data_IF_079444224631
#
_entry.id   IF_079444224631
#
_cell.length_a   1.000
_cell.length_b   1.000
_cell.length_c   1.000
_cell.angle_alpha   90.00
_cell.angle_beta   90.00
_cell.angle_gamma   90.00
#
_symmetry.space_group_name_H-M   'P 1'
#
loop_
_entity.id
_entity.type
_entity.pdbx_description
1 polymer ?
#
# COMPACT_ATOMS: atom_id res chain seq x y z
N UNK A 1 -59.99 -3.48 -29.90
CA UNK A 1 -59.99 -3.96 -28.55
C UNK A 1 -58.95 -4.34 -28.01
N UNK A 2 -57.46 -4.55 -28.64
CA UNK A 2 -56.53 -5.60 -27.96
C UNK A 2 -55.01 -5.03 -27.62
N UNK A 3 -55.07 -3.54 -27.88
CA UNK A 3 -53.67 -2.92 -27.43
C UNK A 3 -53.55 -2.36 -26.02
N UNK A 4 -54.90 -2.40 -25.58
CA UNK A 4 -54.84 -1.38 -23.94
C UNK A 4 -54.54 -2.37 -22.95
N UNK A 5 -54.93 -3.69 -23.12
CA UNK A 5 -55.27 -5.11 -21.86
C UNK A 5 -53.37 -5.73 -22.54
N UNK A 6 -52.96 -5.33 -23.31
CA UNK A 6 -51.61 -5.65 -23.66
C UNK A 6 -50.70 -5.03 -22.49
N UNK A 7 -50.89 -3.82 -22.40
CA UNK A 7 -49.95 -2.83 -21.45
C UNK A 7 -50.13 -2.48 -20.26
N UNK A 8 -51.45 -3.17 -20.10
CA UNK A 8 -52.52 -2.96 -18.28
C UNK A 8 -51.56 -4.90 -17.99
N UNK A 9 -51.33 -5.21 -18.69
CA UNK A 9 -50.79 -6.88 -18.61
C UNK A 9 -48.92 -6.81 -18.00
N UNK A 10 -48.57 -6.23 -19.49
CA UNK A 10 -47.11 -5.86 -19.18
C UNK A 10 -46.88 -5.06 -18.04
N UNK A 11 -47.16 -3.99 -17.57
CA UNK A 11 -47.32 -3.18 -16.60
C UNK A 11 -47.91 -4.01 -14.71
N UNK A 12 -48.65 -4.98 -15.27
CA UNK A 12 -48.74 -6.28 -14.37
C UNK A 12 -47.64 -7.14 -13.99
N UNK A 13 -46.91 -7.00 -14.98
CA UNK A 13 -45.52 -8.50 -14.92
C UNK A 13 -44.84 -7.36 -14.21
N UNK A 14 -44.64 -6.17 -14.90
CA UNK A 14 -43.23 -5.28 -14.48
C UNK A 14 -43.28 -5.24 -12.95
N UNK A 15 -44.20 -4.77 -12.56
CA UNK A 15 -44.80 -4.64 -10.76
C UNK A 15 -44.38 -5.73 -9.99
N UNK A 16 -45.11 -7.17 -10.74
CA UNK A 16 -44.70 -8.33 -9.87
C UNK A 16 -43.05 -8.56 -10.01
N UNK A 17 -42.08 -8.14 -11.39
CA UNK A 17 -41.25 -8.88 -10.67
C UNK A 17 -40.24 -7.90 -10.15
N UNK A 18 -40.69 -6.22 -9.74
CA UNK A 18 -40.11 -5.02 -9.41
C UNK A 18 -40.68 -5.64 -7.37
N UNK A 19 -41.57 -6.49 -7.26
CA UNK A 19 -42.24 -6.66 -5.81
C UNK A 19 -41.34 -7.88 -5.29
N UNK A 20 -40.81 -8.86 -6.11
CA UNK A 20 -40.28 -10.11 -6.05
C UNK A 20 -38.42 -9.66 -5.51
N UNK A 21 -37.97 -8.34 -6.16
CA UNK A 21 -36.79 -8.46 -6.03
C UNK A 21 -36.31 -8.21 -4.21
N UNK A 22 -35.81 -8.62 -3.59
CA UNK A 22 -35.47 -8.06 -2.28
C UNK A 22 -34.47 -6.76 -2.10
N UNK A 23 -34.71 -6.00 -1.34
CA UNK A 23 -34.46 -4.61 -1.66
C UNK A 23 -32.72 -4.49 -1.75
N UNK A 24 -32.23 -3.80 -2.58
CA UNK A 24 -30.64 -3.83 -2.63
C UNK A 24 -30.01 -3.69 -1.92
N UNK A 25 -30.39 -2.89 -0.62
CA UNK A 25 -30.30 -2.86 0.63
C UNK A 25 -29.68 -4.07 1.51
N UNK A 26 -30.72 -5.07 1.57
CA UNK A 26 -30.26 -6.14 2.05
C UNK A 26 -29.44 -6.79 1.75
N UNK A 27 -28.65 -7.29 0.43
CA UNK A 27 -28.04 -7.63 -0.34
C UNK A 27 -26.61 -6.74 -0.22
N UNK A 28 -26.69 -5.54 -0.24
CA UNK A 28 -25.30 -4.72 0.44
C UNK A 28 -25.00 -4.67 1.53
N UNK A 29 -25.90 -4.80 2.61
CA UNK A 29 -25.46 -5.18 3.80
C UNK A 29 -24.57 -6.34 4.26
N UNK A 30 -24.57 -7.62 3.46
CA UNK A 30 -24.18 -8.99 3.69
C UNK A 30 -22.69 -9.09 3.07
N UNK A 31 -22.63 -8.10 1.98
CA UNK A 31 -21.12 -8.15 1.54
C UNK A 31 -20.37 -7.45 2.32
N UNK A 32 -20.18 -6.25 3.31
CA UNK A 32 -19.51 -5.81 3.83
C UNK A 32 -19.46 -6.36 5.47
N UNK A 33 -20.08 -7.10 6.01
CA UNK A 33 -20.11 -8.35 7.12
C UNK A 33 -19.07 -8.74 7.42
N UNK A 34 -18.15 -7.86 8.14
CA UNK A 34 -16.93 -8.65 8.60
C UNK A 34 -17.07 -8.89 10.20
N UNK A 35 -16.91 -10.24 10.27
CA UNK A 35 -17.43 -10.59 11.79
C UNK A 35 -15.85 -10.43 12.18
N UNK A 36 -15.51 -9.71 13.75
CA UNK A 36 -14.19 -9.42 14.80
C UNK A 36 -13.57 -10.55 14.26
N UNK A 37 -14.13 -12.14 14.47
CA UNK A 37 -13.17 -13.08 14.39
C UNK A 37 -12.53 -13.04 12.79
N UNK A 38 -12.87 -12.39 12.48
CA UNK A 38 -11.85 -12.78 10.73
C UNK A 38 -10.90 -11.59 10.42
N UNK A 39 -10.93 -10.98 11.52
CA UNK A 39 -10.25 -9.18 11.95
C UNK A 39 -8.88 -9.98 12.24
N UNK A 40 -7.44 -9.54 12.26
CA UNK A 40 -5.80 -9.58 12.41
C UNK A 40 -6.60 -9.56 14.21
N UNK A 41 -5.57 -10.27 14.76
CA UNK A 41 -6.37 -10.43 16.59
C UNK A 41 -6.45 -8.82 17.30
N UNK A 42 -5.09 -7.92 16.55
CA UNK A 42 -5.05 -5.92 17.00
C UNK A 42 -6.09 -5.79 16.72
N UNK A 43 -6.73 -5.84 15.43
CA UNK A 43 -8.06 -5.08 14.95
C UNK A 43 -9.27 -5.16 15.75
N UNK A 44 -9.46 -6.32 16.58
CA UNK A 44 -10.42 -6.82 17.41
C UNK A 44 -11.00 -5.79 18.53
N UNK A 45 -12.44 -6.17 18.82
CA UNK A 45 -12.78 -5.37 20.10
C UNK A 45 -12.22 -5.62 21.27
N UNK A 46 -11.69 -6.48 21.27
CA UNK A 46 -11.29 -7.16 22.57
C UNK A 46 -8.81 -7.09 22.60
N UNK A 47 -8.80 -6.20 21.73
CA UNK A 47 -7.45 -6.18 21.37
C UNK A 47 -6.46 -5.79 22.15
N UNK A 48 -6.57 -4.68 23.07
CA UNK A 48 -5.83 -4.42 23.91
C UNK A 48 -5.80 -5.58 25.21
N UNK A 49 -7.16 -6.54 25.74
CA UNK A 49 -7.00 -7.27 26.37
C UNK A 49 -6.26 -8.28 26.14
N UNK A 50 -5.99 -8.99 24.48
CA UNK A 50 -5.39 -10.11 24.25
C UNK A 50 -4.11 -9.75 23.96
N UNK A 51 -3.48 -8.75 24.05
CA UNK A 51 -1.98 -7.77 24.45
C UNK A 51 -1.50 -8.13 25.29
N UNK A 52 -2.55 -7.69 26.41
CA UNK A 52 -2.20 -8.16 28.21
C UNK A 52 -2.22 -8.83 28.76
N UNK A 53 -2.40 -9.94 28.15
CA UNK A 53 -2.71 -11.55 28.61
C UNK A 53 -1.20 -12.42 27.78
N UNK A 54 -0.76 -11.63 26.72
CA UNK A 54 0.30 -12.23 25.77
C UNK A 54 1.63 -11.77 26.60
N UNK A 55 1.08 -10.39 27.03
CA UNK A 55 2.45 -9.89 27.72
C UNK A 55 2.31 -10.65 29.47
N UNK A 56 1.89 -10.68 30.23
CA UNK A 56 1.50 -11.77 31.21
C UNK A 56 1.92 -12.94 30.83
N UNK A 57 1.51 -13.43 30.06
CA UNK A 57 2.22 -15.20 29.61
C UNK A 57 3.74 -15.22 29.33
N UNK A 58 4.33 -13.98 28.98
CA UNK A 58 5.63 -14.12 28.74
C UNK A 58 5.36 -14.14 27.53
N UNK A 59 5.04 -14.46 25.97
CA UNK A 59 4.40 -14.75 24.92
C UNK A 59 5.39 -13.75 23.71
N UNK A 60 4.98 -12.44 24.42
CA UNK A 60 5.95 -11.35 23.56
C UNK A 60 7.03 -10.62 24.77
N UNK A 61 7.76 -9.97 24.30
CA UNK A 61 8.48 -9.12 25.08
C UNK A 61 8.02 -7.50 25.36
N UNK A 62 8.85 -6.87 26.59
CA UNK A 62 8.40 -5.35 26.73
C UNK A 62 8.23 -4.64 25.44
N UNK A 63 9.82 -4.66 24.60
CA UNK A 63 9.64 -3.93 23.35
C UNK A 63 8.21 -4.43 22.22
N UNK A 64 7.97 -5.63 21.98
CA UNK A 64 7.04 -5.77 21.20
C UNK A 64 5.40 -5.49 21.94
N UNK A 65 5.27 -5.40 23.52
CA UNK A 65 3.90 -5.10 23.65
C UNK A 65 4.01 -3.88 23.83
N UNK A 66 5.12 -2.72 24.14
CA UNK A 66 5.05 -1.19 23.08
C UNK A 66 4.43 -0.96 21.68
N UNK A 67 5.68 -1.65 21.14
CA UNK A 67 5.03 -1.64 19.68
C UNK A 67 3.50 -1.97 18.97
N UNK A 68 2.96 -3.24 19.65
CA UNK A 68 1.62 -3.58 19.50
C UNK A 68 0.82 -2.79 19.85
N UNK A 69 1.11 -2.33 21.29
CA UNK A 69 -0.22 -1.31 21.61
C UNK A 69 0.22 0.08 20.85
N UNK A 70 1.07 0.68 20.33
CA UNK A 70 0.88 1.80 19.44
C UNK A 70 0.31 1.50 18.36
N UNK A 71 0.46 0.13 17.79
CA UNK A 71 -0.24 -0.56 16.26
C UNK A 71 -1.52 0.02 16.66
N UNK A 72 -2.19 -0.91 17.48
CA UNK A 72 -3.97 -1.01 18.28
C UNK A 72 -4.08 0.81 18.18
N UNK A 73 -3.52 1.82 18.97
CA UNK A 73 -3.99 2.94 19.10
C UNK A 73 -3.66 4.29 17.91
N UNK A 74 -2.56 3.72 17.29
CA UNK A 74 -2.13 4.48 16.13
C UNK A 74 -1.86 3.96 15.17
N UNK A 75 -1.64 2.71 14.23
CA UNK A 75 -1.84 1.78 13.52
C UNK A 75 -0.50 2.05 12.65
N UNK A 76 0.18 2.36 13.65
CA UNK A 76 2.05 1.87 12.79
C UNK A 76 2.73 2.08 14.31
N UNK A 77 4.23 1.30 14.63
CA UNK A 77 5.64 1.32 15.03
C UNK A 77 6.63 1.83 14.28
N UNK A 78 7.56 2.81 14.69
CA UNK A 78 8.94 1.86 13.75
C UNK A 78 9.98 1.32 14.92
N UNK A 79 10.58 0.62 14.22
CA UNK A 79 11.94 0.16 14.50
C UNK A 79 13.21 0.53 14.20
N UNK A 80 14.25 1.14 15.70
CA UNK A 80 15.45 1.15 14.91
C UNK A 80 15.97 -0.05 14.44
N UNK A 81 17.49 0.27 13.74
CA UNK A 81 18.06 -0.88 13.12
C UNK A 81 17.26 -2.35 12.71
N UNK A 82 16.14 -2.28 11.84
CA UNK A 82 15.57 -3.33 11.71
C UNK A 82 16.15 -3.94 10.77
N UNK A 83 17.31 -3.51 9.66
CA UNK A 83 17.70 -4.15 8.76
C UNK A 83 19.21 -3.88 8.81
N UNK A 84 20.12 -5.10 8.36
CA UNK A 84 21.61 -4.85 8.61
C UNK A 84 21.84 -3.45 7.73
N UNK A 85 22.37 -2.95 7.85
CA UNK A 85 22.61 -1.43 7.38
C UNK A 85 24.23 -1.80 6.13
N UNK A 86 24.45 -2.59 5.95
CA UNK A 86 25.98 -3.18 4.76
C UNK A 86 24.97 -3.87 4.41
N UNK A 87 23.61 -4.25 4.06
CA UNK A 87 22.89 -4.43 2.69
C UNK A 87 22.26 -3.15 1.97
N UNK A 88 21.83 -2.03 2.93
CA UNK A 88 21.33 -0.91 2.19
C UNK A 88 22.20 -0.47 1.61
N UNK A 89 23.64 0.06 1.57
CA UNK A 89 24.54 0.23 0.31
C UNK A 89 24.63 -0.34 -0.88
N UNK A 90 24.99 -1.69 -0.77
CA UNK A 90 24.94 -2.57 -1.89
C UNK A 90 23.11 -2.35 -2.88
N UNK A 91 22.24 -2.23 -2.07
CA UNK A 91 20.87 -2.32 -2.50
C UNK A 91 20.68 -1.24 -3.94
N UNK A 92 21.20 -0.34 -2.64
CA UNK A 92 21.06 1.54 -3.57
C UNK A 92 22.33 1.43 -4.85
N UNK A 93 23.67 0.56 -4.50
CA UNK A 93 24.28 0.09 -5.82
C UNK A 93 23.50 -0.40 -6.91
N UNK A 94 23.03 -1.81 -6.51
CA UNK A 94 22.11 -2.24 -7.45
C UNK A 94 21.19 -1.67 -8.22
N UNK A 95 20.90 -0.85 -6.85
CA UNK A 95 19.39 0.22 -7.91
C UNK A 95 20.12 1.15 -8.98
N UNK A 96 20.88 2.02 -8.54
CA UNK A 96 21.65 3.10 -9.41
C UNK A 96 22.24 2.43 -10.85
N UNK A 97 22.88 1.37 -10.60
CA UNK A 97 23.37 0.57 -11.63
C UNK A 97 22.30 0.55 -12.77
N UNK A 98 21.20 -0.04 -12.61
CA UNK A 98 20.28 -0.05 -13.68
C UNK A 98 20.46 0.72 -14.68
N UNK A 99 20.92 2.11 -14.48
CA UNK A 99 20.97 3.02 -15.72
C UNK A 99 22.34 3.24 -16.43
N UNK A 100 23.32 2.32 -16.19
CA UNK A 100 24.07 1.99 -16.75
C UNK A 100 24.60 0.70 -17.17
N UNK A 101 23.65 -0.45 -17.51
CA UNK A 101 24.19 -1.58 -17.45
C UNK A 101 24.07 -1.86 -18.99
N UNK A 102 25.15 -2.65 -19.14
CA UNK A 102 25.62 -2.72 -20.89
C UNK A 102 24.13 -3.61 -21.74
N UNK A 103 23.59 -4.39 -20.46
CA UNK A 103 22.46 -5.13 -21.66
C UNK A 103 20.95 -4.88 -20.44
N UNK A 104 20.37 -4.82 -21.79
CA UNK A 104 18.53 -4.39 -20.75
C UNK A 104 18.38 -5.97 -19.70
N UNK A 105 17.64 -5.92 -18.88
CA UNK A 105 17.31 -6.90 -17.91
C UNK A 105 15.87 -7.10 -18.45
N UNK A 106 15.46 -8.29 -18.28
CA UNK A 106 13.98 -8.70 -18.93
C UNK A 106 13.07 -8.91 -17.52
N UNK A 107 11.85 -8.57 -17.71
CA UNK A 107 10.97 -8.24 -17.03
C UNK A 107 11.25 -6.81 -15.79
N UNK A 108 12.29 -6.26 -16.27
CA UNK A 108 12.56 -4.74 -15.42
C UNK A 108 11.76 -3.75 -15.91
N UNK A 109 10.96 -3.15 -15.51
CA UNK A 109 10.21 -1.53 -15.49
C UNK A 109 10.23 -0.54 -14.54
N UNK A 110 10.81 0.87 -14.68
CA UNK A 110 10.88 1.84 -14.37
C UNK A 110 9.66 2.63 -14.61
N UNK A 111 8.85 2.63 -13.29
CA UNK A 111 7.88 3.45 -13.57
C UNK A 111 7.75 4.58 -13.22
N UNK A 112 6.81 5.65 -14.19
CA UNK A 112 6.86 7.16 -13.37
C UNK A 112 7.86 7.55 -13.85
N UNK A 113 8.72 7.16 -15.61
CA UNK A 113 9.67 8.09 -15.27
C UNK A 113 9.15 9.02 -16.82
N UNK A 114 9.92 10.24 -16.82
CA UNK A 114 9.88 11.07 -18.05
C UNK A 114 11.01 12.33 -17.86
N UNK A 115 10.46 13.54 -18.43
CA UNK A 115 11.61 14.54 -18.59
C UNK A 115 10.99 15.79 -18.16
N UNK A 116 9.24 15.23 -17.58
CA UNK A 116 8.35 16.30 -16.77
C UNK A 116 7.15 15.56 -16.45
N UNK A 117 6.82 16.28 -15.21
CA UNK A 117 5.76 15.45 -14.24
C UNK A 117 4.64 15.10 -15.94
N UNK A 118 4.24 15.52 -16.69
CA UNK A 118 2.76 15.66 -17.81
C UNK A 118 3.57 14.17 -18.40
N UNK A 119 5.00 13.95 -19.24
CA UNK A 119 5.68 13.22 -20.13
C UNK A 119 5.73 11.64 -18.99
N UNK A 120 5.53 11.39 -17.68
CA UNK A 120 5.93 10.74 -17.18
C UNK A 120 5.27 9.58 -17.32
N UNK A 121 5.39 8.08 -17.78
CA UNK A 121 5.12 6.60 -17.76
C UNK A 121 6.02 5.41 -17.87
N UNK A 122 5.23 4.56 -17.89
CA UNK A 122 6.46 3.47 -17.70
C UNK A 122 7.15 2.63 -18.76
N UNK A 123 8.73 2.63 -18.83
CA UNK A 123 9.89 2.36 -19.23
C UNK A 123 9.99 0.75 -19.17
N UNK A 124 9.90 0.26 -19.93
CA UNK A 124 10.92 -0.76 -19.99
C UNK A 124 12.25 -0.84 -19.84
N UNK A 125 13.18 -1.66 -19.02
CA UNK A 125 14.69 -1.27 -19.01
C UNK A 125 15.21 -1.23 -20.34
N UNK A 126 14.81 -2.31 -21.34
CA UNK A 126 15.51 -1.93 -22.91
C UNK A 126 14.91 -0.31 -23.49
N UNK A 127 14.03 -0.51 -23.30
CA UNK A 127 13.82 1.44 -23.62
C UNK A 127 14.63 2.35 -23.36
N UNK A 128 14.74 2.33 -21.61
CA UNK A 128 15.39 3.20 -20.71
C UNK A 128 17.20 3.09 -21.61
N UNK A 129 17.84 1.93 -21.89
CA UNK A 129 18.85 1.76 -22.42
C UNK A 129 18.90 2.31 -23.91
N UNK A 130 18.20 2.33 -24.85
CA UNK A 130 17.90 2.77 -26.20
C UNK A 130 17.90 4.37 -25.91
N UNK A 131 17.86 4.78 -24.89
CA UNK A 131 17.65 6.50 -25.11
C UNK A 131 18.94 6.91 -25.23
N UNK A 132 19.49 7.81 -25.23
CA UNK A 132 20.36 8.95 -25.38
C UNK A 132 20.87 9.06 -23.64
N UNK A 133 22.31 9.03 -22.98
CA UNK A 133 22.88 8.88 -22.07
C UNK A 133 22.20 10.13 -21.37
N UNK A 134 22.32 11.25 -22.04
CA UNK A 134 22.00 12.40 -21.52
C UNK A 134 20.73 12.22 -21.11
N UNK A 135 19.66 12.02 -22.30
CA UNK A 135 18.09 11.88 -22.23
C UNK A 135 17.75 10.88 -20.65
N UNK A 136 18.16 10.12 -20.67
CA UNK A 136 18.21 9.06 -19.97
C UNK A 136 18.50 9.65 -18.17
N UNK A 137 19.49 10.30 -17.90
CA UNK A 137 20.02 10.74 -16.56
C UNK A 137 19.27 12.17 -16.23
N UNK A 138 18.66 12.91 -17.39
CA UNK A 138 17.78 13.94 -17.35
C UNK A 138 16.37 13.52 -16.79
N UNK A 139 15.60 12.47 -17.69
CA UNK A 139 14.26 11.45 -16.82
C UNK A 139 14.77 10.91 -15.42
N UNK A 140 16.03 10.57 -15.49
CA UNK A 140 16.65 9.94 -13.74
C UNK A 140 16.51 11.14 -12.67
N UNK A 141 16.85 11.86 -13.15
CA UNK A 141 16.81 13.13 -12.27
C UNK A 141 15.50 14.22 -12.06
N UNK A 142 15.02 14.14 -12.88
CA UNK A 142 13.73 14.78 -13.09
C UNK A 142 12.02 14.40 -12.66
N UNK A 143 12.28 13.03 -12.61
CA UNK A 143 11.24 12.26 -12.01
C UNK A 143 11.10 11.41 -11.15
N UNK A 144 10.06 11.02 -10.45
CA UNK A 144 9.52 10.62 -9.09
C UNK A 144 9.97 8.87 -9.72
N UNK A 145 10.63 8.34 -10.14
CA UNK A 145 10.68 7.16 -10.89
C UNK A 145 10.56 6.29 -9.58
N UNK A 146 10.07 4.51 -10.21
CA UNK A 146 10.05 3.73 -8.98
C UNK A 146 10.53 2.23 -9.50
N UNK A 147 11.05 1.55 -8.40
CA UNK A 147 11.15 0.04 -9.31
C UNK A 147 10.51 -0.74 -8.38
N UNK A 148 9.67 -1.65 -9.25
CA UNK A 148 9.32 -2.78 -8.63
C UNK A 148 9.64 -3.96 -8.27
N UNK A 149 9.69 -4.69 -7.16
CA UNK A 149 10.10 -6.30 -7.46
C UNK A 149 11.80 -6.02 -7.53
N UNK A 150 12.26 -4.88 -7.09
CA UNK A 150 13.75 -5.27 -6.79
C UNK A 150 14.61 -6.39 -6.26
N UNK A 151 14.14 -6.94 -5.30
CA UNK A 151 14.42 -8.50 -4.82
C UNK A 151 15.07 -9.19 -6.30
N UNK A 152 14.04 -9.55 -7.07
CA UNK A 152 13.85 -10.45 -8.13
C UNK A 152 15.48 -10.29 -8.76
N UNK A 153 16.09 -8.98 -9.06
CA UNK A 153 17.40 -9.15 -9.88
C UNK A 153 18.63 -8.68 -9.16
N UNK A 154 17.86 -8.01 -7.77
CA UNK A 154 19.34 -7.79 -6.81
C UNK A 154 19.26 -8.99 -5.47
N UNK A 155 20.15 -9.38 -4.95
CA UNK A 155 20.34 -10.33 -3.85
C UNK A 155 20.56 -9.39 -3.22
N UNK A 156 21.00 -7.90 -2.59
CA UNK A 156 21.36 -7.19 -1.62
C UNK A 156 19.77 -6.84 -1.08
N UNK A 157 18.86 -6.69 -2.14
CA UNK A 157 17.10 -6.58 -2.05
C UNK A 157 16.71 -7.91 -1.46
N UNK A 158 16.82 -8.82 -1.92
CA UNK A 158 16.00 -9.94 -1.85
C UNK A 158 16.49 -10.26 -0.35
N UNK A 159 17.76 -10.13 0.19
CA UNK A 159 17.86 -10.19 1.57
C UNK A 159 17.19 -9.53 2.14
N UNK A 160 17.06 -7.95 2.39
CA UNK A 160 16.02 -7.56 2.82
C UNK A 160 14.62 -8.19 2.62
N UNK A 161 14.34 -8.18 1.12
CA UNK A 161 12.72 -8.89 1.42
C UNK A 161 12.70 -9.50 2.08
N UNK A 162 13.12 -10.98 1.88
CA UNK A 162 13.60 -12.14 2.89
C UNK A 162 13.69 -11.98 4.50
N UNK A 163 13.77 -10.75 5.45
CA UNK A 163 14.32 -10.48 6.11
C UNK A 163 13.80 -11.39 7.39
N UNK A 164 13.97 -12.43 8.20
CA UNK A 164 13.31 -12.92 9.21
C UNK A 164 12.74 -12.16 10.14
N UNK A 165 13.73 -11.27 10.65
CA UNK A 165 13.38 -10.46 11.62
C UNK A 165 11.97 -9.44 10.84
N UNK A 166 11.70 -9.16 9.90
CA UNK A 166 10.87 -8.41 9.48
C UNK A 166 9.49 -9.29 9.27
N UNK A 167 9.66 -10.70 8.61
CA UNK A 167 9.11 -11.42 8.31
C UNK A 167 8.28 -12.04 9.85
N UNK A 168 9.11 -11.95 11.03
CA UNK A 168 8.33 -12.41 12.31
C UNK A 168 7.71 -11.39 12.70
N UNK A 169 7.94 -9.96 12.61
CA UNK A 169 7.55 -8.64 13.01
C UNK A 169 5.95 -8.52 12.52
N UNK A 170 5.88 -9.10 11.46
CA UNK A 170 4.59 -8.97 10.73
C UNK A 170 3.81 -10.41 10.56
N UNK A 171 4.30 -11.50 11.05
CA UNK A 171 3.82 -12.86 11.68
C UNK A 171 3.34 -12.49 12.57
N UNK A 172 3.35 -11.74 13.86
CA UNK A 172 3.30 -11.19 15.15
C UNK A 172 2.02 -10.18 14.69
N UNK A 173 2.29 -9.14 14.16
CA UNK A 173 1.04 -8.13 14.00
C UNK A 173 -0.46 -8.77 13.70
N UNK A 174 0.48 -9.60 12.40
CA UNK A 174 -1.38 -9.97 11.83
C UNK A 174 -1.68 -11.31 12.65
N UNK A 175 -1.17 -11.87 13.52
CA UNK A 175 -1.37 -12.78 14.51
C UNK A 175 -1.31 -14.16 13.16
N UNK A 176 -0.52 -14.44 12.51
CA UNK A 176 -0.82 -15.66 11.47
C UNK A 176 0.98 -15.19 11.02
N UNK A 177 1.04 -16.52 10.52
CA UNK A 177 2.52 -16.69 9.53
C UNK A 177 2.70 -15.76 8.26
N UNK A 178 2.95 -14.89 8.16
CA UNK A 178 3.15 -13.51 7.22
C UNK A 178 4.23 -14.20 6.36
N UNK A 179 4.12 -13.38 5.30
CA UNK A 179 5.20 -13.61 3.93
C UNK A 179 5.09 -12.14 3.65
N UNK A 180 6.32 -11.66 2.57
CA UNK A 180 6.69 -10.87 1.95
C UNK A 180 5.98 -11.20 0.57
N UNK A 181 5.17 -9.82 -0.11
CA UNK A 181 4.03 -9.96 -1.31
C UNK A 181 4.96 -9.30 -2.53
N UNK A 182 5.22 -8.27 -1.74
CA UNK A 182 5.37 -7.04 -2.81
C UNK A 182 6.42 -6.31 -2.61
N UNK A 183 7.37 -5.49 -3.10
CA UNK A 183 8.25 -4.89 -3.11
C UNK A 183 8.24 -3.23 -4.06
N UNK A 184 8.59 -2.36 -3.32
CA UNK A 184 8.98 -0.74 -4.19
C UNK A 184 10.52 0.12 -3.94
N UNK A 185 10.87 0.03 -4.59
CA UNK A 185 12.08 0.73 -4.21
C UNK A 185 12.13 2.17 -5.04
N UNK A 186 12.59 3.11 -3.96
CA UNK A 186 12.17 4.65 -4.45
C UNK A 186 13.77 5.24 -4.12
N UNK A 187 14.06 6.18 -5.56
CA UNK A 187 15.30 7.07 -5.45
C UNK A 187 14.95 8.36 -4.69
N UNK A 188 13.85 9.02 -5.30
CA UNK A 188 13.16 10.21 -4.65
C UNK A 188 11.99 9.86 -3.83
N UNK A 189 11.78 11.22 -3.26
CA UNK A 189 10.21 11.50 -2.78
C UNK A 189 8.94 11.13 -3.42
N UNK A 190 8.34 10.20 -3.17
CA UNK A 190 7.01 9.60 -4.13
C UNK A 190 6.28 10.88 -4.53
N UNK A 191 5.72 11.72 -4.34
CA UNK A 191 4.81 12.62 -4.55
C UNK A 191 3.53 12.15 -4.45
N UNK A 192 3.25 11.22 -3.99
CA UNK A 192 2.13 10.19 -4.40
C UNK A 192 1.16 11.13 -3.17
N UNK A 193 -0.36 10.85 -3.82
CA UNK A 193 -1.29 11.40 -3.08
C UNK A 193 -1.70 10.76 -1.85
N UNK A 194 -2.88 11.02 -0.80
CA UNK A 194 -3.06 10.62 0.27
C UNK A 194 -4.13 9.09 -0.30
N UNK A 195 -3.43 7.72 0.71
CA UNK A 195 -4.22 6.74 0.26
C UNK A 195 -4.03 5.73 1.26
N UNK A 196 -5.27 4.82 1.18
CA UNK A 196 -4.73 3.30 2.20
C UNK A 196 -3.94 2.28 1.06
N UNK A 197 -3.49 1.60 1.76
CA UNK A 197 -2.97 0.55 0.66
C UNK A 197 -4.33 -0.63 0.53
N UNK A 198 -5.34 -0.94 1.56
CA UNK A 198 -6.50 -1.71 1.28
C UNK A 198 -7.06 -1.16 0.23
N UNK A 199 -6.95 0.04 -0.05
CA UNK A 199 -8.04 0.80 -1.28
C UNK A 199 -6.94 0.42 -2.51
N UNK A 200 -5.82 0.16 -2.38
CA UNK A 200 -5.11 -0.08 -3.65
C UNK A 200 -4.90 -1.57 -4.27
N UNK A 201 -4.86 -2.67 -2.69
CA UNK A 201 -4.57 -4.03 -2.97
C UNK A 201 -5.90 -4.88 -3.27
N UNK A 202 -6.02 -6.38 -3.65
CA UNK A 202 -7.12 -6.56 -3.57
C UNK A 202 -6.85 -7.63 -2.94
N UNK A 203 -6.81 -7.28 -1.05
CA UNK A 203 -6.57 -8.24 -0.48
C UNK A 203 -7.76 -8.73 0.61
N UNK A 204 -8.40 -9.74 0.70
CA UNK A 204 -9.39 -10.43 1.51
C UNK A 204 -8.99 -11.64 2.16
N UNK A 205 -9.76 -11.66 3.64
CA UNK A 205 -10.09 -10.88 4.45
C UNK A 205 -9.00 -9.26 5.17
N UNK A 206 -10.15 -8.58 4.78
CA UNK A 206 -10.07 -7.49 5.20
C UNK A 206 -8.72 -7.04 6.44
N UNK A 207 -7.74 -5.96 6.23
CA UNK A 207 -6.58 -5.61 7.14
C UNK A 207 -5.65 -6.94 7.39
N UNK A 208 -5.79 -8.04 6.64
CA UNK A 208 -4.63 -8.87 6.37
C UNK A 208 -3.42 -8.10 5.28
N UNK A 209 -3.16 -7.27 5.43
CA UNK A 209 -2.09 -6.13 4.92
C UNK A 209 -1.30 -5.44 5.57
N UNK A 210 -0.07 -5.44 6.15
CA UNK A 210 0.95 -4.22 6.42
C UNK A 210 1.70 -4.32 5.55
N UNK A 211 2.30 -2.68 5.81
CA UNK A 211 3.43 -2.36 5.06
C UNK A 211 4.64 -1.86 6.04
N UNK A 212 5.60 -2.19 5.39
CA UNK A 212 7.45 -2.14 5.78
C UNK A 212 8.13 -1.00 5.11
N UNK A 213 8.17 0.62 5.87
CA UNK A 213 8.87 1.43 4.64
C UNK A 213 10.55 1.52 5.65
N UNK A 214 11.41 1.30 4.77
CA UNK A 214 13.04 0.90 5.47
C UNK A 214 13.54 2.26 4.91
N UNK A 215 13.81 3.19 5.74
CA UNK A 215 15.04 4.19 4.95
C UNK A 215 16.32 3.82 4.74
N UNK A 216 16.93 4.09 3.38
CA UNK A 216 17.80 3.01 2.96
C UNK A 216 19.07 4.43 3.14
N UNK A 217 19.07 5.62 3.43
CA UNK A 217 19.66 6.71 3.96
C UNK A 217 19.05 7.22 4.74
N UNK A 218 19.58 8.30 5.59
CA UNK A 218 18.98 9.90 6.39
C UNK A 218 18.20 10.74 5.49
N UNK A 219 16.78 10.55 5.84
CA UNK A 219 15.75 11.05 5.21
C UNK A 219 15.51 12.67 6.04
N UNK A 220 15.82 13.39 4.63
CA UNK A 220 15.80 15.16 4.91
C UNK A 220 14.47 15.00 4.90
N UNK A 221 13.85 16.20 5.82
CA UNK A 221 12.63 16.89 6.00
C UNK A 221 12.09 17.67 4.56
N UNK A 222 13.41 17.80 3.96
CA UNK A 222 13.05 18.72 2.18
C UNK A 222 12.85 17.87 1.01
N UNK A 223 13.17 16.30 1.39
CA UNK A 223 13.42 15.50 -0.08
C UNK A 223 11.98 14.87 -0.08
N UNK A 224 10.71 15.41 0.45
CA UNK A 224 9.73 14.75 0.50
C UNK A 224 9.12 13.20 1.03
N UNK A 225 9.51 13.24 2.49
CA UNK A 225 9.33 12.30 3.71
C UNK A 225 7.92 11.70 3.55
N UNK A 226 7.83 10.40 3.89
CA UNK A 226 6.37 9.60 3.96
C UNK A 226 6.31 10.21 4.96
N UNK A 227 4.47 11.05 4.70
CA UNK A 227 3.86 11.48 5.69
C UNK A 227 2.57 10.38 6.02
N UNK A 228 1.87 10.84 7.37
CA UNK A 228 0.67 9.71 7.95
C UNK A 228 0.14 9.90 8.64
N UNK A 229 -0.63 9.99 8.98
CA UNK A 229 -1.99 10.08 10.15
C UNK A 229 -2.56 9.30 10.88
N UNK A 230 -1.82 8.93 12.50
CA UNK A 230 -2.54 8.17 13.52
C UNK A 230 -3.57 8.06 13.49
N UNK A 231 -3.47 6.84 13.49
CA UNK A 231 -5.08 6.94 14.37
C UNK A 231 -6.06 6.81 13.07
N UNK A 232 -5.77 6.79 11.99
CA UNK A 232 -6.74 6.58 10.73
C UNK A 232 -7.19 6.08 10.16
N UNK A 233 -6.25 4.45 10.47
CA UNK A 233 -6.70 3.08 10.13
C UNK A 233 -8.19 2.56 11.43
N UNK A 234 -8.58 3.04 11.94
CA UNK A 234 -9.71 2.94 12.37
C UNK A 234 -11.08 3.49 11.61
N UNK A 235 -10.93 4.06 10.56
CA UNK A 235 -11.71 4.78 9.81
C UNK A 235 -12.17 3.84 8.79
N UNK A 236 -13.54 3.43 8.35
CA UNK A 236 -14.25 2.69 7.59
C UNK A 236 -12.95 2.76 5.94
N UNK A 237 -13.52 1.81 5.49
CA UNK A 237 -13.45 1.56 3.96
C UNK A 237 -14.36 2.31 3.36
N UNK A 238 -13.61 3.09 2.61
CA UNK A 238 -14.27 4.10 1.52
C UNK A 238 -16.03 3.46 1.03
N UNK A 239 -17.08 3.48 0.76
CA UNK A 239 -18.08 2.90 0.70
C UNK A 239 -18.49 2.89 -0.71
N UNK A 240 -18.02 4.51 -1.61
CA UNK A 240 -17.70 4.22 -2.78
C UNK A 240 -17.18 2.97 -3.81
N UNK A 241 -16.32 2.05 -3.15
CA UNK A 241 -15.77 0.78 -4.17
C UNK A 241 -17.22 -0.42 -3.77
N UNK A 242 -18.38 -0.34 -4.98
CA UNK A 242 -19.52 -1.42 -4.91
C UNK A 242 -19.13 -3.15 -4.67
N UNK A 243 -17.79 -3.27 -4.71
CA UNK A 243 -17.31 -4.45 -5.12
C UNK A 243 -16.23 -5.07 -4.29
N UNK A 244 -16.09 -4.32 -3.32
CA UNK A 244 -14.65 -4.72 -2.57
C UNK A 244 -14.46 -6.10 -2.31
N UNK A 245 -13.18 -6.36 -2.18
CA UNK A 245 -11.77 -6.08 -3.30
C UNK A 245 -11.66 -6.02 -4.40
N UNK A 246 -12.61 -6.62 -5.37
CA UNK A 246 -12.82 -6.38 -6.85
C UNK A 246 -12.71 -5.29 -7.36
N UNK A 247 -13.59 -4.16 -6.46
CA UNK A 247 -13.71 -2.82 -7.04
C UNK A 247 -12.56 -1.76 -5.73
N UNK A 248 -11.12 -1.36 -6.31
CA UNK A 248 -11.18 -0.51 -5.75
C UNK A 248 -9.91 0.51 -6.65
N UNK A 249 -9.05 1.79 -5.87
CA UNK A 249 -8.76 2.50 -6.56
C UNK A 249 -7.79 1.68 -8.37
N UNK A 250 -7.61 0.85 -8.44
CA UNK A 250 -6.97 0.08 -9.59
C UNK A 250 -7.99 -0.26 -11.14
N UNK A 251 -9.36 -0.54 -10.20
CA UNK A 251 -10.56 -1.11 -10.89
C UNK A 251 -11.35 0.35 -10.83
N UNK A 252 -11.17 0.81 -10.16
CA UNK A 252 -12.21 2.25 -9.98
C UNK A 252 -12.32 3.10 -11.17
N UNK A 253 -13.48 3.67 -11.73
CA UNK A 253 -14.05 4.64 -12.86
C UNK A 253 -13.08 6.00 -12.13
N UNK A 254 -13.35 7.10 -13.35
CA UNK A 254 -12.53 8.76 -12.62
C UNK A 254 -13.08 8.89 -11.52
N UNK A 255 -14.37 9.33 -12.02
CA UNK A 255 -14.79 9.69 -10.98
C UNK A 255 -14.98 9.03 -9.50
N UNK A 256 -15.20 8.02 -9.52
CA UNK A 256 -15.09 6.86 -7.95
C UNK A 256 -13.39 7.15 -7.40
N UNK A 257 -12.63 6.99 -8.54
CA UNK A 257 -11.26 7.27 -7.94
C UNK A 257 -11.13 9.12 -7.34
N UNK A 258 -11.45 10.18 -7.96
CA UNK A 258 -11.15 11.30 -7.16
C UNK A 258 -12.77 11.55 -6.22
N UNK A 259 -13.54 10.95 -5.93
CA UNK A 259 -14.37 10.88 -5.33
C UNK A 259 -13.25 10.03 -3.60
N UNK A 260 -13.25 8.94 -4.08
CA UNK A 260 -12.04 8.49 -2.94
C UNK A 260 -11.43 9.32 -2.60
N UNK A 261 -10.08 10.30 -3.58
CA UNK A 261 -9.06 10.71 -2.90
C UNK A 261 -9.84 11.87 -1.79
N UNK A 262 -10.79 12.40 -2.40
CA UNK A 262 -11.60 13.85 -1.31
C UNK A 262 -11.88 12.81 -0.41
N UNK A 263 -12.78 11.76 0.12
CA UNK A 263 -12.64 11.50 0.96
C UNK A 263 -11.94 11.04 1.82
N UNK A 264 -10.44 10.63 1.25
CA UNK A 264 -9.52 10.23 2.04
C UNK A 264 -8.76 11.64 2.81
N UNK A 265 -8.95 12.55 2.19
CA UNK A 265 -8.44 14.57 2.05
C UNK A 265 -9.37 14.94 3.48
N UNK A 266 -10.38 14.00 3.61
CA UNK A 266 -11.52 15.00 4.38
C UNK A 266 -11.33 14.12 5.88
N UNK A 267 -11.43 12.81 6.21
CA UNK A 267 -10.87 11.96 6.93
C UNK A 267 -9.57 12.02 7.69
N UNK A 268 -8.27 12.70 6.80
CA UNK A 268 -7.11 13.03 7.26
C UNK A 268 -6.80 14.21 7.79
N UNK A 269 -7.99 15.32 8.01
CA UNK A 269 -8.19 16.56 8.47
C UNK A 269 -8.63 16.19 10.15
N UNK A 270 -9.21 14.86 10.09
CA UNK A 270 -9.77 14.71 11.37
C UNK A 270 -8.53 14.30 12.18
N UNK A 271 -7.24 13.95 12.16
CA UNK A 271 -5.80 13.47 12.29
C UNK A 271 -4.86 14.80 12.43
N UNK A 272 -3.79 14.20 13.44
CA UNK A 272 -2.54 14.82 13.56
C UNK A 272 -1.25 14.75 12.20
N UNK A 273 -1.48 15.27 11.60
CA UNK A 273 -0.32 14.68 10.45
C UNK A 273 1.05 14.70 10.98
N UNK A 274 1.77 13.43 10.82
CA UNK A 274 3.34 13.62 11.16
C UNK A 274 4.14 13.05 9.47
N UNK A 275 5.02 13.48 9.73
CA UNK A 275 6.20 12.85 8.76
C UNK A 275 7.07 12.18 9.09
N UNK A 276 7.91 11.10 8.82
CA UNK A 276 8.69 10.29 9.10
C UNK A 276 10.37 10.23 8.65
N UNK A 277 10.67 11.61 9.42
CA UNK A 277 12.29 11.74 9.20
C UNK A 277 13.33 11.11 9.43
N UNK A 278 13.97 9.57 9.06
CA UNK A 278 13.69 8.41 9.38
C UNK A 278 15.49 8.31 9.42
N UNK A 279 15.96 8.01 9.98
CA UNK A 279 17.37 7.59 10.21
C UNK A 279 17.35 6.19 9.34
N UNK A 280 18.68 6.12 8.50
CA UNK A 280 19.18 4.49 7.48
C UNK A 280 19.07 4.21 8.54
N UNK A 281 18.47 2.45 7.95
CA UNK A 281 17.79 1.47 8.77
C UNK A 281 17.10 1.15 9.71
N UNK A 282 16.11 2.50 9.82
CA UNK A 282 15.08 2.15 10.70
C UNK A 282 13.79 2.35 10.12
N UNK A 283 12.72 1.35 10.10
CA UNK A 283 11.65 0.75 9.98
C UNK A 283 10.59 1.17 10.27
N UNK A 284 9.66 2.03 9.53
CA UNK A 284 8.24 2.29 9.80
C UNK A 284 7.05 0.91 9.46
N UNK A 285 6.12 0.42 10.32
CA UNK A 285 5.59 -0.24 10.13
C UNK A 285 3.92 -0.16 10.31
N UNK A 286 3.46 0.25 9.34
CA UNK A 286 1.99 0.64 9.27
C UNK A 286 1.03 -0.27 8.75
N UNK A 287 -0.36 -0.13 9.21
CA UNK A 287 -1.65 -1.30 9.17
C UNK A 287 -2.14 -0.71 7.68
N UNK A 288 -2.22 -1.50 6.85
CA UNK A 288 -2.99 -1.42 5.36
C UNK A 288 -4.46 -0.33 5.17
N UNK A 289 -4.74 -0.16 6.78
CA UNK A 289 -6.08 1.37 6.53
C UNK A 289 -5.59 2.19 7.06
N UNK A 290 -4.04 2.76 7.51
CA UNK A 290 -4.02 3.89 7.98
C UNK A 290 -3.47 4.94 6.72
N UNK A 291 -4.07 5.95 6.65
CA UNK A 291 -4.11 6.94 5.64
C UNK A 291 -2.28 7.44 5.74
N UNK A 292 -1.56 7.36 4.36
CA UNK A 292 -0.46 7.83 4.23
C UNK A 292 -0.26 8.16 2.60
N UNK A 293 1.31 8.62 2.42
CA UNK A 293 1.09 9.46 1.44
C UNK A 293 3.12 10.01 1.20
N UNK A 294 3.35 10.72 0.18
CA UNK A 294 4.27 11.33 0.12
C UNK A 294 4.33 12.76 0.66
N UNK A 295 5.26 13.34 1.37
CA UNK A 295 5.21 14.25 1.72
C UNK A 295 5.31 15.99 0.44
N UNK A 296 5.63 17.02 0.79
CA UNK A 296 6.00 17.70 -0.14
C UNK A 296 7.39 18.04 -0.23
N UNK A 297 7.92 17.71 -1.55
CA UNK A 297 9.43 18.13 -1.92
C UNK A 297 9.68 19.40 -2.20
N UNK A 298 10.65 20.03 -1.08
CA UNK A 298 11.39 21.14 -0.87
C UNK A 298 12.40 21.29 -1.80
N UNK A 299 13.20 20.14 -1.77
CA UNK A 299 14.40 20.17 -2.70
C UNK A 299 14.65 18.94 -3.53
N UNK A 300 14.23 18.86 -4.88
CA UNK A 300 14.25 17.97 -5.71
C UNK A 300 15.75 17.70 -6.14
N UNK A 301 16.83 18.02 -5.73
CA UNK A 301 17.99 17.62 -5.40
C UNK A 301 18.60 16.71 -4.45
N UNK A 302 17.33 16.66 -2.87
CA UNK A 302 17.52 15.74 -2.24
C UNK A 302 17.01 14.23 -2.56
N UNK A 303 17.68 13.36 -2.46
CA UNK A 303 17.44 11.92 -2.71
C UNK A 303 16.59 11.23 -1.17
N UNK A 304 15.16 10.59 -1.43
CA UNK A 304 14.71 9.74 0.01
C UNK A 304 14.48 8.47 -0.79
N UNK A 305 15.72 7.75 -0.40
CA UNK A 305 15.82 6.48 -0.64
C UNK A 305 15.60 5.48 0.20
N UNK A 306 14.14 4.46 -0.32
CA UNK A 306 14.04 3.73 0.58
C UNK A 306 13.41 2.43 0.19
N UNK A 307 12.93 1.50 0.74
CA UNK A 307 12.63 0.03 -0.01
C UNK A 307 11.23 -0.40 0.76
N UNK A 308 10.48 -0.30 0.18
CA UNK A 308 8.86 -0.93 1.07
C UNK A 308 8.59 -2.26 0.59
N UNK A 309 8.26 -3.18 1.70
CA UNK A 309 7.58 -4.39 1.64
C UNK A 309 6.44 -4.52 2.12
N UNK A 310 5.21 -5.22 1.21
CA UNK A 310 3.81 -5.33 1.89
C UNK A 310 4.13 -6.92 2.31
N UNK A 311 3.35 -7.11 3.44
CA UNK A 311 3.19 -8.16 4.32
C UNK A 311 1.77 -8.94 3.78
N UNK A 312 1.29 -9.80 3.67
CA UNK A 312 0.36 -10.77 4.05
C UNK A 312 0.19 -12.44 4.71
N UNK A 313 -0.41 -12.27 5.49
CA UNK A 313 -0.40 -13.77 5.53
C UNK A 313 -0.47 -15.50 4.59
N UNK A 314 0.09 -15.78 5.08
CA UNK A 314 -0.47 -16.95 3.86
C UNK A 314 -1.48 -17.90 3.80
N UNK A 315 -1.71 -17.95 2.83
CA UNK A 315 -3.50 -18.13 2.53
C UNK A 315 -4.43 -17.34 2.09
N UNK A 316 -4.03 -16.05 2.67
CA UNK A 316 -4.80 -14.94 2.31
C UNK A 316 -5.22 -14.42 0.96
N UNK A 317 -6.38 -14.92 0.16
CA UNK A 317 -6.00 -14.44 -1.47
C UNK A 317 -6.35 -12.80 -1.72
N UNK A 318 -5.58 -13.09 -2.83
CA UNK A 318 -5.75 -11.13 -3.59
C UNK A 318 -7.21 -12.31 -4.07
N UNK A 319 -8.22 -11.11 -4.73
CA UNK A 319 -9.53 -11.78 -4.72
C UNK A 319 -9.16 -11.28 -6.41
N UNK A 320 -8.56 -10.76 -6.87
CA UNK A 320 -8.31 -10.97 -8.13
C UNK A 320 -6.72 -10.60 -8.64
N UNK A 321 -6.36 -11.24 -9.24
CA UNK A 321 -4.94 -10.64 -9.91
C UNK A 321 -5.41 -9.70 -11.36
N UNK A 322 -5.13 -8.30 -10.82
CA UNK A 322 -5.14 -7.26 -11.78
C UNK A 322 -3.75 -7.15 -12.35
N UNK A 323 -3.62 -8.27 -13.85
CA UNK A 323 -2.50 -7.69 -14.56
C UNK A 323 -2.78 -6.70 -15.29
N UNK A 324 -1.64 -5.48 -14.92
CA UNK A 324 -1.33 -4.02 -15.95
C UNK A 324 -0.61 -2.92 -14.74
N UNK A 325 -0.49 -2.07 -15.67
CA UNK A 325 0.24 -0.94 -14.67
C UNK A 325 -0.67 -0.51 -14.14
N UNK A 326 -0.02 0.44 -13.07
CA UNK A 326 -0.62 1.20 -12.50
C UNK A 326 -1.31 2.74 -12.64
N UNK A 327 -2.60 2.72 -13.20
CA UNK A 327 -3.07 4.17 -13.87
C UNK A 327 -2.81 4.69 -12.52
N UNK A 328 -1.85 5.79 -12.15
CA UNK A 328 -2.06 6.80 -11.41
C UNK A 328 -2.05 8.01 -11.99
#
# INVERSE_FOLDING_TARGET
>A
MNLLNSIKSAQHRLKQLLSNSEPAQAIEEKKWAIQPQDLPWLDRPNAKKLLDAKYKSKEISSQEYEWLGQWIDEGYFVVDDAIDQNLLNPMIADLDNLWYADKPIPGVIIHNLGLDKDSCRDYTHAEVLDLDQSVREQMRDNSNWRIHELYKISENARQIFYSPTLTNLASLVLGKESQPKYSISFHWGSGQFLHQDMAVFHIFPVNYLLGVWIAAEDISPDSGPLVFYPGSHKEKMYEGFDNYPQTNLRTANKETFHTYLDSVNQVAEKYERKEFIAKKGQALFWHGMLIHGGGWIKNPSLTRRSFVIHYTPEGVDRATEVEGPFNW
#
